data_IF_387646534246
#
_entry.id   IF_387646534246
#
_cell.length_a   1.000
_cell.length_b   1.000
_cell.length_c   1.000
_cell.angle_alpha   90.00
_cell.angle_beta   90.00
_cell.angle_gamma   90.00
#
_symmetry.space_group_name_H-M   'P 1'
#
loop_
_entity.id
_entity.type
_entity.pdbx_description
1 polymer ?
#
# COMPACT_ATOMS: atom_id res chain seq x y z
N UNK A 1 11.65 -0.27 -0.60
CA UNK A 1 11.51 -1.10 -1.95
C UNK A 1 10.37 -0.72 -2.06
N UNK A 2 9.80 -0.90 -3.25
CA UNK A 2 8.74 -0.64 -4.55
C UNK A 2 7.89 -2.27 -4.58
N UNK A 3 6.75 -1.53 -4.53
CA UNK A 3 5.52 -2.35 -5.03
C UNK A 3 4.63 -2.10 -5.80
N UNK A 4 3.81 -2.91 -6.63
CA UNK A 4 2.90 -2.79 -7.16
C UNK A 4 1.20 -3.48 -6.99
N UNK A 5 -0.04 -3.03 -7.62
CA UNK A 5 -1.03 -3.60 -6.59
C UNK A 5 -2.05 -2.97 -7.52
N UNK A 6 -2.65 -4.12 -7.97
CA UNK A 6 -4.19 -3.72 -8.86
C UNK A 6 -5.34 -3.28 -7.93
N UNK A 7 -5.63 -2.58 -8.48
CA UNK A 7 -7.33 -2.12 -8.06
C UNK A 7 -8.19 -2.85 -8.69
N UNK A 8 -8.96 -3.85 -8.20
CA UNK A 8 -9.71 -4.79 -8.58
C UNK A 8 -11.33 -3.83 -9.35
N UNK A 9 -11.28 -4.07 -10.73
CA UNK A 9 -12.57 -3.56 -11.38
C UNK A 9 -14.24 -3.81 -10.73
N UNK A 10 -14.32 -4.94 -9.76
CA UNK A 10 -15.14 -5.42 -9.45
C UNK A 10 -15.88 -4.41 -8.08
N UNK A 11 -15.05 -3.60 -7.94
CA UNK A 11 -15.57 -2.67 -6.79
C UNK A 11 -14.92 -1.64 -7.17
N UNK A 12 -14.37 -1.03 -7.50
CA UNK A 12 -14.05 0.82 -7.96
C UNK A 12 -13.96 0.44 -10.21
N UNK A 13 -15.21 1.54 -10.11
CA UNK A 13 -14.77 0.85 -11.77
C UNK A 13 -14.10 1.87 -12.70
N UNK A 14 -13.98 2.59 -12.10
CA UNK A 14 -13.00 3.97 -12.45
C UNK A 14 -11.66 4.16 -11.42
N UNK A 15 -10.26 4.69 -11.53
CA UNK A 15 -9.21 4.38 -10.90
C UNK A 15 -10.09 6.11 -10.02
N UNK A 16 -10.93 6.95 -10.43
CA UNK A 16 -11.16 8.21 -10.05
C UNK A 16 -11.84 7.83 -8.59
N UNK A 17 -12.78 7.08 -8.59
CA UNK A 17 -13.84 6.18 -7.49
C UNK A 17 -13.07 5.28 -6.41
N UNK A 18 -11.87 4.98 -6.55
CA UNK A 18 -10.84 4.59 -6.30
C UNK A 18 -10.24 6.07 -5.20
N UNK A 19 -9.59 7.03 -6.00
CA UNK A 19 -9.28 8.26 -5.68
C UNK A 19 -9.73 8.82 -4.58
N UNK A 20 -10.76 9.16 -4.60
CA UNK A 20 -11.95 10.01 -4.25
C UNK A 20 -12.27 9.15 -2.62
N UNK A 21 -11.96 7.93 -2.35
CA UNK A 21 -12.02 7.20 -1.57
C UNK A 21 -10.81 6.94 -0.63
N UNK A 22 -9.57 6.80 -1.43
CA UNK A 22 -7.97 6.78 -0.54
C UNK A 22 -8.07 7.91 -0.70
N UNK A 23 -8.37 9.22 -0.61
CA UNK A 23 -8.15 10.65 -0.15
C UNK A 23 -8.70 10.98 1.16
N UNK A 24 -9.57 10.13 1.45
CA UNK A 24 -11.00 10.36 2.27
C UNK A 24 -10.13 9.66 3.58
N UNK A 25 -10.14 8.13 3.04
CA UNK A 25 -9.84 7.03 4.55
C UNK A 25 -8.20 6.38 4.14
N UNK A 26 -7.48 7.11 3.36
CA UNK A 26 -6.51 6.02 3.04
C UNK A 26 -6.53 4.79 2.66
N UNK A 27 -5.46 4.36 2.36
CA UNK A 27 -6.03 2.64 1.54
C UNK A 27 -5.19 1.82 2.26
N UNK A 28 -6.17 0.90 2.48
CA UNK A 28 -5.95 -0.46 3.05
C UNK A 28 -5.99 -1.92 2.43
N UNK A 29 -5.33 -2.29 2.18
CA UNK A 29 -4.98 -3.78 1.23
C UNK A 29 -4.90 -4.89 1.53
N UNK A 30 -5.26 -5.96 1.54
CA UNK A 30 -4.76 -7.11 2.33
C UNK A 30 -3.60 -7.38 1.62
N UNK A 31 -2.69 -8.51 2.45
CA UNK A 31 -1.60 -8.88 2.04
C UNK A 31 -1.17 -10.37 2.43
N UNK A 32 -0.56 -11.07 1.54
CA UNK A 32 0.05 -12.49 2.00
C UNK A 32 0.78 -12.35 2.92
N UNK A 33 0.79 -13.37 4.01
CA UNK A 33 1.87 -13.52 5.31
C UNK A 33 3.10 -13.91 4.82
N UNK A 34 3.79 -14.50 3.62
CA UNK A 34 4.55 -14.57 3.50
C UNK A 34 5.41 -13.64 2.41
N UNK A 35 4.50 -12.60 1.61
CA UNK A 35 4.74 -11.25 0.91
C UNK A 35 5.26 -10.11 2.38
N UNK A 36 4.09 -10.33 3.28
CA UNK A 36 4.84 -9.15 4.20
C UNK A 36 5.98 -9.37 4.85
N UNK A 37 6.38 -10.72 4.81
CA UNK A 37 7.36 -10.57 5.54
C UNK A 37 9.07 -10.16 5.01
N UNK A 38 8.56 -9.77 3.33
CA UNK A 38 9.68 -8.53 2.51
C UNK A 38 9.38 -7.24 2.55
N UNK A 39 8.22 -6.93 3.04
CA UNK A 39 7.63 -5.48 3.22
C UNK A 39 8.57 -4.72 4.49
N UNK A 40 8.46 -3.28 4.15
CA UNK A 40 9.01 -2.71 5.62
C UNK A 40 8.43 -1.39 5.50
N UNK A 41 8.01 -1.15 6.88
CA UNK A 41 7.51 0.30 7.22
C UNK A 41 8.28 1.57 6.20
N UNK A 42 7.43 2.21 5.29
CA UNK A 42 8.42 3.36 4.82
C UNK A 42 8.24 2.79 3.08
N UNK A 43 7.89 1.77 2.32
CA UNK A 43 7.93 0.76 1.72
C UNK A 43 6.84 1.78 0.65
N UNK A 44 6.76 1.97 -0.88
CA UNK A 44 5.78 2.48 -1.50
C UNK A 44 5.54 1.47 -2.43
N UNK A 45 3.71 1.56 -2.42
CA UNK A 45 3.33 0.67 -3.17
C UNK A 45 2.41 1.52 -4.36
N UNK A 46 2.87 1.12 -5.28
CA UNK A 46 2.04 1.77 -6.48
C UNK A 46 0.63 0.97 -6.82
N UNK A 47 -0.29 1.87 -7.11
CA UNK A 47 -1.54 1.22 -7.55
C UNK A 47 -2.28 1.62 -8.81
N UNK A 48 -2.24 0.11 -9.33
CA UNK A 48 -2.58 -0.09 -11.00
C UNK A 48 -4.14 -0.34 -11.21
N UNK A 49 -4.94 0.09 -12.78
CA UNK A 49 -5.95 -0.14 -12.64
C UNK A 49 -6.06 -0.89 -13.68
N UNK A 50 -6.21 -2.33 -14.15
CA UNK A 50 -6.15 -2.63 -15.84
C UNK A 50 -7.73 -2.55 -16.54
N UNK A 51 -7.09 -2.36 -17.72
CA UNK A 51 -8.72 -2.25 -18.91
C UNK A 51 -8.79 -3.62 -19.45
N UNK A 52 -8.33 -4.57 -19.25
CA UNK A 52 -8.35 -5.90 -20.32
C UNK A 52 -7.24 -5.64 -21.70
N UNK A 53 -6.42 -4.12 -21.84
CA UNK A 53 -5.88 -4.29 -22.65
C UNK A 53 -4.78 -2.78 -22.49
N UNK A 54 -4.90 -2.66 -20.91
CA UNK A 54 -3.92 -1.46 -20.69
C UNK A 54 -3.76 -1.40 -19.10
N UNK A 55 -2.72 -1.46 -18.70
CA UNK A 55 -2.85 -0.95 -16.95
C UNK A 55 -2.40 -0.04 -16.80
N UNK A 56 -3.07 1.15 -16.01
CA UNK A 56 -2.62 2.61 -15.62
C UNK A 56 -2.35 2.71 -14.05
N UNK A 57 -0.93 2.79 -14.31
CA UNK A 57 -0.54 3.49 -12.56
C UNK A 57 -1.46 4.76 -12.16
N UNK A 58 -1.91 4.97 -11.40
CA UNK A 58 -2.34 6.63 -10.95
C UNK A 58 -2.28 7.00 -9.42
N UNK A 59 -1.25 6.43 -8.80
CA UNK A 59 -1.08 6.92 -7.69
C UNK A 59 -0.29 5.71 -6.75
N UNK A 60 0.41 5.81 -5.78
CA UNK A 60 0.90 5.04 -4.56
C UNK A 60 0.39 5.52 -3.22
N UNK A 61 0.47 4.49 -2.21
CA UNK A 61 0.88 4.71 -0.72
C UNK A 61 1.55 4.08 -0.06
N UNK A 62 2.48 5.10 0.83
CA UNK A 62 3.20 4.85 1.72
C UNK A 62 2.78 3.83 2.81
N UNK A 63 3.78 2.40 3.11
CA UNK A 63 3.13 1.43 4.08
C UNK A 63 3.45 2.42 5.38
N UNK A 64 2.50 2.31 6.01
CA UNK A 64 2.80 3.11 7.39
C UNK A 64 1.54 2.69 8.44
N UNK A 65 0.65 1.55 8.13
CA UNK A 65 0.01 1.29 8.95
C UNK A 65 -0.69 -0.72 8.50
N UNK A 66 -0.49 -1.21 9.93
CA UNK A 66 -0.78 -2.43 9.88
C UNK A 66 -2.03 -2.63 10.51
N UNK A 67 -2.86 -3.83 9.86
CA UNK A 67 -4.44 -3.51 10.34
C UNK A 67 -4.84 -4.98 9.97
N UNK A 68 -5.97 -5.00 10.87
CA UNK A 68 -6.65 -6.68 10.50
C UNK A 68 -5.69 -7.61 11.31
N UNK A 69 -5.23 -7.66 12.42
CA UNK A 69 -3.98 -8.27 13.15
C UNK A 69 -5.47 -9.04 14.41
N UNK A 70 -4.91 -10.31 14.78
CA UNK A 70 -5.55 -10.67 15.72
C UNK A 70 -5.76 -10.12 16.90
N UNK A 71 -6.93 -10.28 17.78
CA UNK A 71 -6.99 -9.28 19.39
C UNK A 71 -5.94 -10.33 20.21
N UNK A 72 -5.89 -11.55 20.15
CA UNK A 72 -5.05 -11.82 21.36
C UNK A 72 -3.37 -11.05 21.14
N UNK A 73 -3.03 -10.82 19.67
CA UNK A 73 -1.56 -10.54 19.12
C UNK A 73 -1.63 -9.06 19.42
N UNK A 74 -2.46 -8.55 19.24
CA UNK A 74 -2.28 -6.55 19.47
C UNK A 74 -2.23 -6.89 21.24
N UNK A 75 -2.67 -7.37 21.96
CA UNK A 75 -2.82 -7.28 23.49
C UNK A 75 -1.33 -7.77 23.82
N UNK A 76 -0.65 -8.63 23.08
CA UNK A 76 1.22 -9.27 23.33
C UNK A 76 1.05 -8.11 22.66
N UNK A 77 0.94 -7.57 21.92
CA UNK A 77 2.16 -6.66 21.46
C UNK A 77 2.01 -5.72 22.19
N UNK A 78 0.80 -4.95 22.77
CA UNK A 78 0.97 -3.85 23.67
C UNK A 78 1.67 -4.40 25.18
N UNK A 79 1.56 -5.24 25.12
CA UNK A 79 2.33 -6.44 26.92
C UNK A 79 3.76 -6.22 26.56
N UNK A 80 4.10 -6.25 25.39
CA UNK A 80 5.75 -6.10 25.00
C UNK A 80 6.07 -4.38 24.70
N UNK A 81 5.08 -3.16 24.79
CA UNK A 81 5.36 -2.21 24.62
C UNK A 81 5.92 -1.33 23.01
N UNK A 82 5.55 -2.27 22.19
CA UNK A 82 5.72 -2.24 20.94
C UNK A 82 4.41 -1.34 20.49
N UNK A 83 3.35 -1.34 20.93
CA UNK A 83 2.12 -0.12 20.73
C UNK A 83 1.81 0.21 21.94
N UNK A 84 1.24 1.44 21.28
CA UNK A 84 0.53 2.36 22.35
C UNK A 84 -0.84 2.83 22.44
N UNK A 85 -1.31 2.60 22.82
CA UNK A 85 -2.83 3.75 22.57
C UNK A 85 -3.10 4.76 22.27
N UNK A 86 -3.38 5.10 21.22
CA UNK A 86 -3.13 6.50 20.65
C UNK A 86 -4.08 7.52 21.31
N UNK A 87 -3.62 8.99 21.92
CA UNK A 87 -4.13 9.57 22.69
C UNK A 87 -5.09 10.66 21.78
N UNK A 88 -5.85 9.92 21.32
CA UNK A 88 -7.16 10.97 20.65
C UNK A 88 -8.30 10.38 21.27
N UNK A 89 -9.00 11.48 21.66
CA UNK A 89 -10.31 11.88 21.95
C UNK A 89 -11.14 11.63 20.52
N UNK A 90 -12.03 10.60 20.99
CA UNK A 90 -12.72 10.21 19.66
C UNK A 90 -12.32 9.77 18.92
N UNK A 91 -11.60 8.39 18.65
CA UNK A 91 -11.86 6.72 18.21
C UNK A 91 -13.15 6.73 17.99
N UNK A 92 -14.48 7.05 17.19
CA UNK A 92 -15.28 6.74 17.10
C UNK A 92 -15.44 5.38 16.59
N UNK A 93 -15.77 4.39 17.43
CA UNK A 93 -16.29 3.13 17.03
C UNK A 93 -17.25 2.98 15.35
N UNK A 94 -16.15 3.33 14.29
CA UNK A 94 -17.17 3.72 13.08
C UNK A 94 -17.14 2.71 12.02
N UNK A 95 -18.14 2.90 11.42
CA UNK A 95 -18.37 1.43 10.17
C UNK A 95 -17.80 2.24 9.20
N UNK A 96 -16.81 1.96 8.55
CA UNK A 96 -16.07 2.87 7.55
C UNK A 96 -16.88 1.79 6.37
N UNK A 97 -17.40 2.13 5.47
CA UNK A 97 -17.75 2.03 4.36
C UNK A 97 -17.08 2.17 2.97
N UNK A 98 -16.57 1.14 2.47
CA UNK A 98 -15.40 1.25 0.63
C UNK A 98 -16.86 0.35 -0.40
N UNK A 99 -15.92 0.84 -1.05
CA UNK A 99 -16.79 0.22 -2.12
C UNK A 99 -16.29 -1.40 -2.42
N UNK A 100 -14.77 -1.75 -1.54
CA UNK A 100 -15.09 -3.49 -1.26
C UNK A 100 -15.66 -3.83 -0.14
N UNK A 101 -16.59 -3.28 0.45
CA UNK A 101 -16.96 -3.48 1.88
C UNK A 101 -17.64 -2.59 3.16
N UNK A 102 -18.29 -3.16 3.96
CA UNK A 102 -18.47 -2.12 5.68
C UNK A 102 -17.44 -2.97 6.73
N UNK A 103 -16.67 -2.00 7.33
CA UNK A 103 -15.81 -2.55 8.21
C UNK A 103 -15.55 -1.94 9.57
N UNK A 104 -15.69 -2.16 10.61
CA UNK A 104 -15.86 -1.28 11.87
C UNK A 104 -15.18 -1.66 12.37
N UNK A 105 -14.36 0.09 12.48
CA UNK A 105 -12.83 0.40 13.09
C UNK A 105 -12.65 0.25 14.58
N UNK A 106 -12.45 -1.15 15.02
CA UNK A 106 -12.62 -0.56 16.82
C UNK A 106 -11.63 -0.14 17.19
N UNK A 107 -10.35 -0.47 17.14
CA UNK A 107 -9.40 0.57 18.20
C UNK A 107 -8.20 0.78 17.34
N UNK A 108 -7.25 1.92 17.39
CA UNK A 108 -6.15 2.11 16.85
C UNK A 108 -5.23 2.52 17.84
N UNK A 109 -3.60 2.08 17.48
CA UNK A 109 -2.65 1.93 18.35
C UNK A 109 -1.70 3.03 17.60
N UNK A 110 -0.43 3.50 18.31
CA UNK A 110 0.75 4.18 17.72
C UNK A 110 1.94 3.09 18.03
N UNK A 111 2.52 2.63 16.91
CA UNK A 111 3.87 1.99 17.01
C UNK A 111 5.13 2.91 17.72
N UNK A 112 4.97 2.06 18.80
CA UNK A 112 6.14 2.56 19.40
C UNK A 112 7.58 2.30 19.02
N UNK A 113 8.09 1.00 18.89
CA UNK A 113 8.66 -0.12 18.49
C UNK A 113 8.78 -0.67 16.76
N UNK A 114 8.84 0.45 15.36
CA UNK A 114 8.68 0.04 14.33
C UNK A 114 9.17 -1.35 13.98
N UNK A 115 10.75 -1.55 14.31
CA UNK A 115 11.30 -2.51 13.73
C UNK A 115 11.28 -3.84 14.19
N UNK A 116 11.36 -3.98 15.93
CA UNK A 116 10.92 -5.02 16.66
C UNK A 116 9.50 -5.16 16.43
N UNK A 117 8.44 -4.37 16.27
CA UNK A 117 7.29 -4.68 15.43
C UNK A 117 7.36 -5.70 14.38
N UNK A 118 8.11 -5.29 13.44
CA UNK A 118 8.04 -5.98 12.34
C UNK A 118 8.68 -7.29 12.55
N UNK A 119 9.62 -7.75 12.48
CA UNK A 119 10.59 -8.49 13.70
C UNK A 119 9.29 -9.52 14.01
N UNK A 120 8.49 -9.34 15.27
CA UNK A 120 7.68 -9.92 15.46
C UNK A 120 6.91 -10.59 14.92
N UNK A 121 5.85 -9.41 14.24
CA UNK A 121 5.08 -9.65 13.02
C UNK A 121 5.77 -11.25 11.90
N UNK A 122 7.07 -11.12 11.56
CA UNK A 122 7.60 -11.69 10.22
C UNK A 122 8.31 -13.03 11.03
N UNK A 123 8.07 -13.46 12.19
CA UNK A 123 7.88 -14.43 12.50
C UNK A 123 6.88 -15.26 12.64
N UNK A 124 5.65 -14.62 12.63
CA UNK A 124 4.14 -15.33 12.71
C UNK A 124 3.53 -16.20 11.41
N UNK A 125 3.05 -17.05 11.77
CA UNK A 125 2.59 -17.95 10.80
C UNK A 125 1.20 -17.02 10.21
N UNK A 126 0.54 -17.43 8.79
CA UNK A 126 -1.01 -16.70 8.47
C UNK A 126 -1.73 -16.58 9.37
N UNK A 127 -2.13 -17.53 10.22
CA UNK A 127 -3.29 -18.08 10.75
C UNK A 127 -3.22 -17.25 12.08
N UNK A 128 -2.00 -17.09 13.00
CA UNK A 128 -1.71 -15.89 13.80
C UNK A 128 -1.67 -14.97 13.61
N UNK A 129 -1.29 -14.21 12.28
CA UNK A 129 -1.66 -12.84 11.72
C UNK A 129 -3.08 -12.54 11.76
N UNK A 130 -4.23 -13.42 11.08
CA UNK A 130 -5.45 -12.82 10.85
C UNK A 130 -5.22 -12.59 9.53
N UNK A 131 -6.35 -11.63 9.17
CA UNK A 131 -6.60 -11.04 7.45
C UNK A 131 -5.64 -9.82 7.50
N UNK A 132 -4.44 -10.37 7.53
CA UNK A 132 -3.44 -8.77 7.74
C UNK A 132 -3.76 -8.41 6.25
N UNK A 133 -3.58 -7.00 6.87
CA UNK A 133 -4.07 -5.62 6.05
C UNK A 133 -2.72 -4.55 6.05
N UNK A 134 -1.93 -4.04 4.83
CA UNK A 134 -1.63 -2.81 5.35
C UNK A 134 -2.19 -1.25 4.01
N UNK A 135 -1.29 -0.52 5.40
CA UNK A 135 -2.37 0.52 4.56
C UNK A 135 -1.43 2.36 5.03
N UNK A 136 -1.66 2.68 4.24
CA UNK A 136 -0.95 4.42 4.57
C UNK A 136 -1.86 5.27 3.49
N UNK A 137 -1.13 6.74 3.64
CA UNK A 137 -1.88 7.96 3.03
C UNK A 137 -1.67 7.49 1.90
N UNK A 138 -2.49 8.05 0.68
CA UNK A 138 -2.83 7.96 -0.49
C UNK A 138 -2.10 9.12 -1.57
N UNK A 139 -1.06 9.08 -2.39
CA UNK A 139 -0.98 9.81 -3.11
C UNK A 139 -0.97 9.44 -4.76
N UNK A 140 -1.42 11.02 -5.06
CA UNK A 140 -2.16 10.63 -6.63
C UNK A 140 -0.62 11.16 -7.56
N UNK A 141 -0.48 10.50 -8.20
CA UNK A 141 0.13 10.40 -9.25
C UNK A 141 0.44 11.74 -10.36
N UNK A 142 -1.28 12.42 -10.19
CA UNK A 142 -1.87 13.31 -11.47
C UNK A 142 -1.28 14.74 -10.12
N UNK A 143 -1.65 14.85 -9.12
CA UNK A 143 -1.87 15.73 -8.06
C UNK A 143 -0.31 16.35 -7.17
N UNK A 144 0.34 15.11 -7.08
CA UNK A 144 1.62 15.33 -6.74
C UNK A 144 2.96 15.73 -7.52
N UNK A 145 3.84 16.92 -7.37
CA UNK A 145 4.77 17.11 -7.73
C UNK A 145 5.64 16.31 -8.96
N UNK A 146 5.52 14.94 -8.93
CA UNK A 146 5.36 13.81 -10.12
C UNK A 146 5.39 14.85 -11.46
N UNK A 147 3.61 15.54 -11.13
CA UNK A 147 3.86 16.58 -12.66
C UNK A 147 3.97 17.15 -12.91
N UNK A 148 5.15 18.23 -12.31
CA UNK A 148 6.27 19.01 -12.55
C UNK A 148 7.57 18.67 -12.65
N UNK A 149 7.64 17.34 -12.15
CA UNK A 149 9.24 16.43 -12.48
C UNK A 149 9.20 15.85 -13.67
N UNK A 150 7.84 15.05 -14.12
CA UNK A 150 7.37 14.09 -15.52
C UNK A 150 6.56 14.44 -15.85
N UNK A 151 6.07 15.53 -15.93
CA UNK A 151 4.69 16.34 -17.21
C UNK A 151 3.87 14.74 -17.46
N UNK A 152 3.08 14.03 -16.44
CA UNK A 152 2.15 13.06 -16.77
C UNK A 152 0.89 13.41 -16.73
N UNK A 153 0.12 12.86 -18.05
CA UNK A 153 -1.17 13.29 -17.65
C UNK A 153 -1.68 11.59 -17.82
N UNK A 154 -1.33 10.69 -18.35
CA UNK A 154 -1.46 9.04 -17.94
C UNK A 154 -0.47 7.97 -18.49
N UNK A 155 -0.13 7.15 -17.43
CA UNK A 155 1.15 6.44 -17.74
C UNK A 155 -0.08 4.87 -18.12
N UNK A 156 -0.14 4.20 -18.95
CA UNK A 156 -0.41 3.19 -19.94
C UNK A 156 0.68 2.04 -19.96
N UNK A 157 1.03 1.64 -19.11
CA UNK A 157 1.92 0.35 -18.68
C UNK A 157 1.10 -1.04 -19.18
N UNK A 158 2.11 -1.64 -19.88
CA UNK A 158 1.32 -3.27 -20.13
C UNK A 158 1.77 -3.85 -19.51
N UNK A 159 1.41 -3.71 -18.10
CA UNK A 159 1.89 -4.58 -16.92
C UNK A 159 0.71 -5.46 -16.95
N UNK A 160 1.20 -7.13 -16.86
CA UNK A 160 -0.08 -8.43 -16.60
C UNK A 160 -0.61 -7.66 -15.31
N UNK A 161 -1.88 -8.41 -15.24
CA UNK A 161 -2.77 -8.03 -14.54
C UNK A 161 -2.55 -9.18 -13.81
N UNK A 162 -2.13 -8.90 -12.19
CA UNK A 162 -1.97 -10.28 -11.38
C UNK A 162 -2.30 -9.57 -9.89
N UNK A 163 -3.42 -10.84 -9.40
CA UNK A 163 -3.93 -10.24 -7.91
C UNK A 163 -2.80 -10.31 -7.09
N UNK A 164 -2.77 -9.73 -6.09
CA UNK A 164 -1.73 -9.22 -4.98
C UNK A 164 -0.86 -8.45 -5.05
N UNK A 165 0.15 -8.53 -4.07
CA UNK A 165 1.21 -7.27 -4.54
C UNK A 165 2.72 -8.33 -5.13
N UNK A 166 3.42 -7.38 -5.78
CA UNK A 166 4.46 -7.68 -6.51
C UNK A 166 5.69 -6.56 -6.00
N UNK A 167 6.82 -6.86 -5.99
CA UNK A 167 7.94 -6.36 -6.32
C UNK A 167 7.99 -5.50 -7.74
N UNK A 168 7.62 -4.43 -7.46
CA UNK A 168 8.03 -3.29 -8.39
C UNK A 168 9.51 -2.34 -8.85
N UNK A 169 10.23 -2.64 -9.86
CA UNK A 169 10.79 -1.66 -10.13
C UNK A 169 10.52 -0.21 -10.70
N UNK A 170 10.18 0.62 -9.77
CA UNK A 170 9.51 2.34 -10.01
C UNK A 170 10.75 3.16 -10.87
N UNK A 171 11.91 2.86 -10.63
CA UNK A 171 13.04 3.75 -11.21
C UNK A 171 13.17 3.41 -12.64
N UNK A 172 13.24 2.32 -12.80
CA UNK A 172 13.66 1.43 -14.14
C UNK A 172 12.16 2.02 -14.95
N UNK A 173 11.01 2.10 -14.32
CA UNK A 173 9.76 2.21 -14.98
C UNK A 173 9.35 3.74 -15.41
N UNK A 174 10.31 4.52 -14.26
CA UNK A 174 9.90 6.55 -14.41
C UNK A 174 11.38 6.64 -15.72
N UNK A 175 12.50 5.99 -15.01
CA UNK A 175 12.99 6.15 -16.40
C UNK A 175 13.04 5.81 -18.28
N UNK A 176 12.67 4.89 -18.28
CA UNK A 176 11.21 4.57 -19.48
C UNK A 176 10.93 5.63 -19.52
N UNK A 177 10.00 5.75 -19.08
CA UNK A 177 8.88 6.56 -19.17
C UNK A 177 9.35 8.00 -19.81
N UNK A 178 10.09 8.77 -18.92
CA UNK A 178 11.04 10.10 -19.31
C UNK A 178 11.24 10.07 -20.77
N UNK A 179 12.37 8.43 -20.96
CA UNK A 179 12.81 8.52 -22.14
C UNK A 179 11.83 8.69 -23.20
N UNK A 180 10.48 8.13 -23.64
CA UNK A 180 9.53 8.38 -24.01
C UNK A 180 8.89 9.54 -24.09
N UNK A 181 8.53 10.25 -23.19
CA UNK A 181 8.40 11.58 -23.00
C UNK A 181 9.33 12.40 -23.63
N UNK A 182 10.18 12.10 -23.39
CA UNK A 182 11.24 13.48 -24.27
C UNK A 182 11.59 13.11 -25.85
N UNK A 183 11.01 11.81 -26.25
CA UNK A 183 11.08 11.48 -27.98
C UNK A 183 9.95 11.91 -28.50
N UNK A 184 9.16 12.96 -27.70
CA UNK A 184 8.25 13.61 -28.59
C UNK A 184 6.43 12.71 -28.34
N UNK A 185 6.43 11.42 -28.00
CA UNK A 185 4.99 10.62 -28.11
C UNK A 185 4.16 11.32 -27.20
N UNK A 186 2.83 11.55 -28.15
CA UNK A 186 1.76 11.98 -26.99
C UNK A 186 1.00 11.08 -26.29
N UNK A 187 1.35 9.64 -26.89
CA UNK A 187 0.73 8.10 -25.88
C UNK A 187 2.09 7.33 -25.60
N UNK A 188 2.29 7.46 -24.52
CA UNK A 188 3.50 6.74 -23.88
C UNK A 188 2.74 5.18 -23.20
N UNK A 189 3.28 4.04 -24.15
CA UNK A 189 3.12 2.69 -23.70
C UNK A 189 4.49 2.46 -23.40
N UNK A 190 4.41 2.26 -21.72
CA UNK A 190 5.75 1.20 -21.42
C UNK A 190 4.96 0.01 -21.78
N UNK A 191 5.98 -0.52 -21.92
CA UNK A 191 6.18 -2.33 -22.39
C UNK A 191 7.08 -2.92 -21.65
N UNK A 192 6.88 -3.39 -20.54
CA UNK A 192 8.10 -4.21 -19.68
C UNK A 192 7.76 -5.19 -18.52
N UNK A 193 8.66 -5.73 -18.32
CA UNK A 193 8.52 -6.39 -16.49
C UNK A 193 9.35 -5.41 -15.77
N UNK A 194 8.78 -4.58 -15.33
CA UNK A 194 9.33 -3.76 -14.01
C UNK A 194 9.12 -4.66 -13.08
N UNK A 195 10.00 -5.97 -12.77
CA UNK A 195 9.83 -6.59 -11.80
C UNK A 195 11.37 -6.23 -11.17
N UNK A 196 11.02 -5.60 -9.82
CA UNK A 196 12.52 -5.19 -8.77
C UNK A 196 13.04 -6.82 -8.32
N UNK A 197 14.03 -6.88 -8.59
CA UNK A 197 14.86 -8.20 -7.53
C UNK A 197 14.34 -8.24 -6.32
N UNK A 198 13.73 -9.37 -5.75
CA UNK A 198 13.76 -9.36 -4.19
C UNK A 198 15.04 -8.94 -3.59
N UNK A 199 14.87 -8.10 -2.54
CA UNK A 199 16.80 -7.57 -1.71
C UNK A 199 17.18 -8.80 -1.14
N UNK A 200 18.23 -9.20 -1.25
CA UNK A 200 19.35 -9.87 -0.65
C UNK A 200 19.68 -9.28 0.41
N UNK A 201 19.46 -10.09 1.27
CA UNK A 201 19.21 -9.74 2.82
C UNK A 201 19.94 -9.15 3.09
N UNK A 202 20.30 -7.88 3.64
CA UNK A 202 20.89 -6.41 3.13
C UNK A 202 20.50 -5.13 4.15
N UNK A 203 21.26 -4.63 5.26
CA UNK A 203 20.15 -3.59 5.90
C UNK A 203 19.75 -2.53 4.82
N UNK A 204 18.68 -2.03 4.76
CA UNK A 204 18.12 -0.28 4.38
C UNK A 204 17.72 0.30 5.55
N UNK A 205 17.96 1.73 6.19
CA UNK A 205 17.14 2.28 7.41
C UNK A 205 15.79 2.59 6.77
N UNK A 206 15.20 2.24 8.20
CA UNK A 206 13.93 2.45 8.10
C UNK A 206 13.54 4.38 8.71
N UNK A 207 13.75 4.68 7.63
CA UNK A 207 13.17 6.74 7.59
C UNK A 207 11.51 7.05 7.90
N UNK A 208 10.93 6.08 7.89
CA UNK A 208 9.21 6.43 8.14
C UNK A 208 9.05 6.73 9.53
N UNK A 209 8.26 8.04 9.91
CA UNK A 209 7.15 7.86 10.88
C UNK A 209 6.37 6.89 10.18
N UNK A 210 5.71 6.30 11.77
CA UNK A 210 4.99 5.12 11.41
C UNK A 210 3.63 5.73 12.45
N UNK A 211 2.47 5.58 11.45
CA UNK A 211 1.34 6.41 12.50
C UNK A 211 -0.04 5.31 12.95
N UNK A 212 0.00 4.54 12.42
CA UNK A 212 -1.08 3.88 13.11
C UNK A 212 -1.33 2.32 13.08
N UNK A 213 -1.80 1.60 13.54
CA UNK A 213 -2.57 -0.06 13.43
C UNK A 213 -4.00 0.55 13.55
N UNK A 214 -4.79 -0.67 13.32
CA UNK A 214 -6.03 -0.74 13.31
C UNK A 214 -6.80 -1.92 13.10
N UNK A 215 -8.42 -2.34 14.04
CA UNK A 215 -8.42 -3.52 13.80
C UNK A 215 -9.76 -3.25 12.83
N UNK A 216 -9.48 -4.12 11.92
CA UNK A 216 -10.80 -4.24 11.27
C UNK A 216 -11.71 -5.67 10.68
N UNK A 217 -12.87 -5.61 11.11
CA UNK A 217 -14.13 -6.72 10.53
C UNK A 217 -14.77 -6.17 9.57
N UNK A 218 -14.75 -7.11 8.64
CA UNK A 218 -15.62 -7.23 7.56
C UNK A 218 -16.96 -7.65 8.10
N UNK A 219 -18.32 -6.50 7.76
CA UNK A 219 -19.30 -7.83 8.11
C UNK A 219 -19.84 -8.31 6.76
#
# INVERSE_FOLDING_TARGET
MDYLHFIGKSYYKTPTMFIREALKYGVNRRVAPNLFKRMRLGDRIFLAQGDKKNSRIFGFFIFTSITGLNHDLIDRMRDKGLIADTPTRGSSLGNVERGCGSYTVSASYRISNPTQLMEELTQLDGKELGPLMIGGLFYSLEETRIRSLYRVDHICANIPFQQGFRPFDADGFFAEYERQVLSGRRNIRIIGMFYAKPPTDGAHKTGGKVLKISNYRRK
#
